data_IF_728845680211
#
_entry.id   IF_728845680211
#
_cell.length_a   1.000
_cell.length_b   1.000
_cell.length_c   1.000
_cell.angle_alpha   90.00
_cell.angle_beta   90.00
_cell.angle_gamma   90.00
#
_symmetry.space_group_name_H-M   'P 1'
#
loop_
_entity.id
_entity.type
_entity.pdbx_description
1 polymer ?
#
# COMPACT_ATOMS: atom_id res chain seq x y z
N UNK A 1 -5.58 8.77 -27.65
CA UNK A 1 -4.36 8.22 -26.96
C UNK A 1 -4.32 8.36 -25.66
N UNK A 2 -4.11 9.90 -25.53
CA UNK A 2 -4.27 10.60 -23.37
C UNK A 2 -5.07 10.35 -22.71
N UNK A 3 -6.65 10.46 -22.96
CA UNK A 3 -8.20 9.63 -22.74
C UNK A 3 -8.24 8.35 -22.73
N UNK A 4 -7.59 7.62 -23.44
CA UNK A 4 -7.23 6.13 -22.99
C UNK A 4 -6.41 5.86 -22.07
N UNK A 5 -5.22 6.50 -22.11
CA UNK A 5 -4.13 6.51 -20.99
C UNK A 5 -4.52 6.71 -19.21
N UNK A 6 -5.38 7.77 -19.13
CA UNK A 6 -6.03 8.48 -18.20
C UNK A 6 -7.18 7.36 -17.77
N UNK A 7 -7.71 6.92 -18.90
CA UNK A 7 -8.96 5.78 -18.42
C UNK A 7 -8.06 4.70 -17.62
N UNK A 8 -7.41 4.23 -17.69
CA UNK A 8 -6.39 3.26 -17.64
C UNK A 8 -5.91 3.35 -16.47
N UNK A 9 -5.76 4.31 -15.95
CA UNK A 9 -5.07 5.03 -14.93
C UNK A 9 -5.90 4.65 -14.07
N UNK A 10 -7.11 5.68 -14.03
CA UNK A 10 -8.36 5.49 -12.95
C UNK A 10 -8.32 3.95 -12.78
N UNK A 11 -8.36 2.75 -13.22
CA UNK A 11 -8.96 1.67 -13.23
C UNK A 11 -7.81 1.25 -12.37
N UNK A 12 -6.70 1.62 -12.65
CA UNK A 12 -5.36 1.03 -11.87
C UNK A 12 -5.19 1.53 -10.43
N UNK A 13 -6.06 2.63 -10.25
CA UNK A 13 -6.10 3.47 -9.05
C UNK A 13 -6.98 2.63 -8.44
N UNK A 14 -8.09 2.73 -8.93
CA UNK A 14 -9.36 1.34 -8.15
C UNK A 14 -8.94 -0.04 -7.79
N UNK A 15 -8.32 -0.58 -8.57
CA UNK A 15 -7.66 -2.03 -8.05
C UNK A 15 -6.74 -1.59 -6.96
N UNK A 16 -5.55 -0.70 -7.01
CA UNK A 16 -4.69 -0.67 -5.89
C UNK A 16 -5.24 -0.28 -4.61
N UNK A 17 -6.54 0.78 -4.81
CA UNK A 17 -7.44 1.19 -3.50
C UNK A 17 -8.16 -0.19 -2.85
N UNK A 18 -8.35 -1.13 -3.54
CA UNK A 18 -8.90 -2.48 -3.46
C UNK A 18 -7.69 -3.26 -2.41
N UNK A 19 -6.73 -3.24 -2.97
CA UNK A 19 -5.18 -4.20 -2.93
C UNK A 19 -4.77 -3.42 -1.73
N UNK A 20 -4.56 -2.43 -1.34
CA UNK A 20 -4.28 -1.64 -0.76
C UNK A 20 -5.07 -1.92 0.99
N UNK A 21 -6.62 -2.24 0.37
CA UNK A 21 -7.55 -2.31 2.27
C UNK A 21 -7.16 -3.48 2.25
N UNK A 22 -7.25 -4.66 1.77
CA UNK A 22 -6.67 -6.06 1.74
C UNK A 22 -5.63 -6.28 2.61
N UNK A 23 -4.44 -5.83 2.06
CA UNK A 23 -2.92 -5.65 2.56
C UNK A 23 -3.10 -4.57 4.10
N UNK A 24 -3.62 -3.72 4.34
CA UNK A 24 -4.10 -3.39 5.76
C UNK A 24 -4.63 -4.30 6.33
N UNK A 25 -6.01 -5.30 6.48
CA UNK A 25 -6.47 -5.79 6.64
C UNK A 25 -5.79 -7.06 7.22
N UNK A 26 -4.83 -7.88 6.18
CA UNK A 26 -3.91 -9.04 6.69
C UNK A 26 -2.47 -8.53 7.01
N UNK A 27 -1.98 -7.14 7.21
CA UNK A 27 -1.08 -6.67 8.22
C UNK A 27 -1.80 -6.72 9.64
N UNK A 28 -3.10 -6.08 9.81
CA UNK A 28 -4.11 -6.29 11.10
C UNK A 28 -3.95 -6.98 11.96
N UNK A 29 -4.32 -8.55 11.00
CA UNK A 29 -4.36 -10.02 11.69
C UNK A 29 -3.06 -10.44 12.11
N UNK A 30 -2.17 -10.24 11.59
CA UNK A 30 -0.58 -10.70 11.93
C UNK A 30 0.20 -9.74 13.34
N UNK A 31 -1.07 -8.45 13.85
CA UNK A 31 -0.31 -7.73 14.77
C UNK A 31 0.26 -6.53 14.34
N UNK A 32 0.48 -5.82 13.11
CA UNK A 32 1.17 -4.67 12.79
C UNK A 32 -0.13 -3.95 12.91
N UNK A 33 0.37 -2.64 13.42
CA UNK A 33 -0.43 -1.45 12.98
C UNK A 33 -0.57 -0.87 11.22
N UNK A 34 -1.44 -1.70 10.92
CA UNK A 34 -1.39 -0.74 9.26
C UNK A 34 -2.76 -0.50 9.49
N UNK A 35 -3.33 0.54 8.63
CA UNK A 35 -4.53 1.23 8.10
C UNK A 35 -4.56 1.88 6.79
N UNK A 36 -6.18 1.63 6.09
CA UNK A 36 -6.16 2.07 4.57
C UNK A 36 -6.98 3.06 4.42
N UNK A 37 -6.46 4.26 4.46
CA UNK A 37 -7.70 5.27 4.25
C UNK A 37 -8.11 5.51 3.09
N UNK A 38 -9.52 5.75 2.72
CA UNK A 38 -10.06 5.83 0.89
C UNK A 38 -10.46 7.19 1.50
N UNK A 39 -10.34 7.92 0.03
CA UNK A 39 -10.55 9.12 -0.18
C UNK A 39 -11.37 9.09 -1.29
N UNK A 40 -12.60 9.59 -1.71
CA UNK A 40 -13.87 9.79 -2.74
C UNK A 40 -15.10 8.98 -2.39
N UNK A 41 -16.00 9.58 -2.64
CA UNK A 41 -17.47 9.13 -3.02
C UNK A 41 -17.39 9.07 -4.56
N UNK A 42 -18.24 7.83 -4.73
CA UNK A 42 -18.50 7.31 -5.74
C UNK A 42 -18.44 7.98 -7.19
N UNK A 43 -18.07 9.02 -7.39
CA UNK A 43 -18.49 10.40 -8.10
C UNK A 43 -17.39 11.43 -8.85
N UNK A 44 -16.47 11.81 -7.57
CA UNK A 44 -15.25 12.56 -8.04
C UNK A 44 -13.91 12.34 -7.12
N UNK A 45 -13.14 11.50 -7.32
CA UNK A 45 -11.90 10.90 -7.22
C UNK A 45 -11.19 9.79 -5.97
N UNK A 46 -11.05 8.90 -7.28
CA UNK A 46 -10.38 7.31 -6.03
C UNK A 46 -8.74 7.70 -6.08
N UNK A 47 -8.78 7.67 -4.56
CA UNK A 47 -7.80 7.03 -3.62
C UNK A 47 -7.35 6.51 -2.57
N UNK A 48 -6.57 6.02 -1.87
CA UNK A 48 -6.30 6.00 -0.87
C UNK A 48 -5.19 6.28 -0.18
N UNK A 49 -5.09 6.42 1.20
CA UNK A 49 -3.73 6.47 1.66
C UNK A 49 -3.67 5.28 2.60
N UNK A 50 -2.44 4.50 2.31
CA UNK A 50 -2.28 3.16 3.45
C UNK A 50 -1.22 3.23 4.16
N UNK A 51 -1.17 3.48 5.09
CA UNK A 51 0.11 3.55 6.28
C UNK A 51 0.28 2.50 7.20
N UNK A 52 1.28 1.80 7.34
CA UNK A 52 1.97 0.78 8.23
C UNK A 52 3.40 0.87 9.37
N UNK A 53 2.90 0.88 10.59
CA UNK A 53 4.16 0.89 11.79
C UNK A 53 4.27 -0.42 11.39
N UNK A 54 6.12 -0.09 11.27
CA UNK A 54 7.10 -1.44 11.24
C UNK A 54 7.76 -1.55 12.34
N UNK A 55 7.53 -0.64 13.25
CA UNK A 55 8.31 -0.67 14.56
C UNK A 55 9.03 0.11 15.22
N UNK A 56 10.23 0.57 15.47
CA UNK A 56 10.61 1.60 16.37
C UNK A 56 10.65 2.88 15.52
N UNK A 57 9.68 3.44 15.51
CA UNK A 57 8.87 4.44 14.57
C UNK A 57 9.02 4.62 13.23
N UNK A 58 9.83 3.55 12.90
CA UNK A 58 9.74 3.56 11.34
C UNK A 58 7.99 2.90 10.76
N UNK A 59 7.69 4.02 9.81
CA UNK A 59 6.47 4.13 9.27
C UNK A 59 6.69 4.37 7.64
N UNK A 60 5.72 3.26 7.45
CA UNK A 60 5.90 3.69 5.62
C UNK A 60 4.31 4.17 5.37
N UNK A 61 4.63 5.21 4.52
CA UNK A 61 2.77 5.81 3.90
C UNK A 61 2.74 5.39 2.04
N UNK A 62 2.33 4.76 1.35
CA UNK A 62 1.57 4.69 0.21
C UNK A 62 0.30 5.32 0.12
N UNK A 63 0.30 6.24 -1.10
CA UNK A 63 -0.27 7.38 -1.34
C UNK A 63 -0.51 7.17 -2.87
N UNK A 64 -2.44 6.43 -3.32
CA UNK A 64 -2.61 6.88 -4.38
C UNK A 64 -3.72 7.39 -4.77
N UNK A 65 -3.74 8.50 -5.85
CA UNK A 65 -4.88 9.18 -6.12
C UNK A 65 -4.88 9.00 -7.51
N UNK A 66 -5.87 10.07 -8.46
CA UNK A 66 -5.51 10.47 -10.22
C UNK A 66 -4.76 11.54 -10.14
N UNK A 67 -3.76 11.78 -9.10
CA UNK A 67 -3.19 12.86 -9.67
C UNK A 67 -1.37 12.07 -9.33
N UNK A 68 -1.14 10.62 -9.08
CA UNK A 68 0.08 10.35 -8.57
C UNK A 68 0.01 9.18 -7.82
N UNK A 69 1.55 8.39 -7.92
CA UNK A 69 1.05 7.56 -6.71
C UNK A 69 3.16 7.81 -6.03
N UNK A 70 2.63 7.53 -4.72
CA UNK A 70 3.59 8.02 -4.32
C UNK A 70 4.54 6.52 -3.24
N UNK A 71 5.47 6.30 -2.63
CA UNK A 71 6.08 6.03 -1.39
C UNK A 71 6.90 6.67 -0.60
N UNK A 72 6.18 6.77 0.81
CA UNK A 72 7.14 7.43 1.63
C UNK A 72 7.71 6.46 3.25
N UNK A 73 8.84 6.76 3.39
CA UNK A 73 9.64 6.03 4.25
C UNK A 73 9.65 7.01 5.34
N UNK A 74 9.75 7.29 6.62
CA UNK A 74 9.44 8.11 7.22
C UNK A 74 10.17 7.07 9.00
N UNK A 75 10.94 7.90 9.85
CA UNK A 75 11.33 7.55 11.01
C UNK A 75 11.50 8.35 12.31
N UNK A 76 10.56 8.32 13.27
CA UNK A 76 10.35 9.31 14.16
C UNK A 76 10.16 10.67 13.81
N UNK A 77 8.74 10.62 12.77
CA UNK A 77 8.58 11.88 11.82
C UNK A 77 9.23 12.40 10.94
N UNK A 78 10.31 11.75 10.94
CA UNK A 78 11.41 12.67 10.01
C UNK A 78 11.40 11.72 8.67
N UNK A 79 11.17 12.21 7.13
CA UNK A 79 11.52 11.49 6.10
C UNK A 79 12.53 10.83 5.90
N UNK A 80 12.82 9.45 5.46
CA UNK A 80 14.05 9.13 5.06
C UNK A 80 14.08 8.78 3.51
N UNK A 81 13.27 8.33 2.51
CA UNK A 81 12.97 8.21 1.84
C UNK A 81 11.65 8.74 0.78
N UNK A 82 11.52 8.95 -0.52
CA UNK A 82 10.62 9.33 -0.86
C UNK A 82 10.55 8.58 -2.03
N UNK A 83 9.60 7.52 -3.20
CA UNK A 83 9.29 7.00 -3.98
C UNK A 83 8.52 7.93 -5.01
N UNK A 84 8.32 8.09 -6.34
CA UNK A 84 7.00 7.99 -7.06
C UNK A 84 6.59 7.56 -8.58
N UNK A 85 5.93 7.03 -8.54
CA UNK A 85 5.28 6.08 -9.87
C UNK A 85 5.98 4.94 -9.97
N UNK A 86 6.80 4.55 -10.62
CA UNK A 86 6.70 2.58 -10.63
C UNK A 86 7.52 2.47 -9.60
N UNK A 87 8.31 3.27 -9.22
CA UNK A 87 8.95 3.09 -7.78
C UNK A 87 8.53 2.81 -6.47
N UNK A 88 7.57 3.59 -6.25
CA UNK A 88 6.75 3.10 -5.16
C UNK A 88 5.73 2.10 -4.91
N UNK A 89 5.25 1.52 -6.50
CA UNK A 89 4.87 0.49 -7.02
C UNK A 89 5.35 -0.94 -6.33
N UNK A 90 6.91 -0.68 -6.92
CA UNK A 90 7.96 -1.82 -6.52
C UNK A 90 8.26 -1.87 -4.79
N UNK A 91 8.10 -1.26 -4.44
CA UNK A 91 7.96 -1.15 -2.81
C UNK A 91 6.99 -1.19 -2.20
N UNK A 92 5.60 -1.51 -2.62
CA UNK A 92 4.03 -1.67 -2.11
C UNK A 92 4.28 -3.41 -2.85
N UNK A 93 4.80 -3.65 -3.36
CA UNK A 93 5.34 -5.33 -4.14
C UNK A 93 6.21 -5.87 -3.53
N UNK A 94 7.07 -5.47 -2.77
CA UNK A 94 8.19 -6.03 -1.26
C UNK A 94 7.48 -6.30 -0.56
N UNK A 95 6.53 -4.94 0.15
CA UNK A 95 6.31 -5.30 1.34
C UNK A 95 5.09 -6.23 1.35
N UNK A 96 4.38 -6.64 0.32
CA UNK A 96 3.23 -7.64 0.12
C UNK A 96 3.97 -8.99 -0.23
N UNK A 97 5.11 -9.12 -0.95
CA UNK A 97 5.63 -10.24 -1.00
C UNK A 97 5.74 -10.79 0.31
N UNK A 98 6.98 -9.85 1.06
CA UNK A 98 7.34 -10.32 2.20
C UNK A 98 6.32 -10.85 3.97
N UNK A 99 5.08 -10.50 3.12
CA UNK A 99 3.75 -10.72 4.30
C UNK A 99 3.51 -11.99 3.51
N UNK A 100 3.12 -12.42 3.02
CA UNK A 100 3.18 -13.73 1.69
C UNK A 100 3.99 -14.50 2.34
N UNK A 101 4.98 -14.60 1.95
CA UNK A 101 6.52 -15.79 2.85
C UNK A 101 5.92 -15.56 4.12
N UNK A 102 6.20 -15.01 5.14
CA UNK A 102 5.70 -14.94 6.39
C UNK A 102 4.70 -15.84 6.64
N UNK A 103 3.01 -15.73 5.81
CA UNK A 103 2.36 -16.16 6.13
C UNK A 103 2.29 -17.78 5.68
N UNK A 104 3.14 -17.97 5.11
CA UNK A 104 3.43 -19.25 4.11
C UNK A 104 4.53 -20.01 5.10
N UNK A 105 5.55 -19.77 5.33
CA UNK A 105 6.10 -20.42 6.53
C UNK A 105 5.23 -20.42 7.99
N UNK A 106 4.48 -19.60 8.46
CA UNK A 106 3.51 -19.76 9.49
C UNK A 106 2.43 -21.27 9.48
N UNK A 107 2.16 -21.56 8.60
CA UNK A 107 1.29 -22.65 7.75
C UNK A 107 1.95 -24.08 7.60
N UNK A 108 3.42 -24.05 7.35
CA UNK A 108 3.98 -24.92 7.61
C UNK A 108 4.36 -25.50 8.97
N UNK A 109 4.65 -24.62 9.68
CA UNK A 109 5.02 -24.93 11.10
C UNK A 109 3.68 -25.51 11.80
N UNK A 110 2.70 -25.37 11.80
CA UNK A 110 1.35 -25.64 12.16
C UNK A 110 0.72 -26.90 11.54
N UNK A 111 1.31 -27.20 10.22
CA UNK A 111 1.54 -28.61 9.66
C UNK A 111 2.29 -29.42 10.12
N UNK A 112 3.20 -29.33 10.89
CA UNK A 112 4.38 -30.47 10.67
C UNK A 112 3.94 -31.31 12.49
#
# INVERSE_FOLDING_TARGET
MFARLAEHYRSVVEDLVMSLRALADGLQQQGFAATCYVCGDDRDGHGASFVADLGDGHMVRFLVSDYGISWVESRNGHELVKFEGAEAIQELERVAAALHAQSAQAAAVISA
#
